data_IF_958703310837
#
_entry.id   IF_958703310837
#
_cell.length_a   1.000
_cell.length_b   1.000
_cell.length_c   1.000
_cell.angle_alpha   90.00
_cell.angle_beta   90.00
_cell.angle_gamma   90.00
#
_symmetry.space_group_name_H-M   'P 1'
#
loop_
_entity.id
_entity.type
_entity.pdbx_description
1 polymer ?
#
# COMPACT_ATOMS: atom_id res chain seq x y z
N UNK A 1 -3.43 -5.62 14.12
CA UNK A 1 -2.79 -7.19 14.29
C UNK A 1 -1.64 -6.78 13.71
N UNK A 2 -0.78 -5.77 13.70
CA UNK A 2 0.79 -5.93 13.11
C UNK A 2 1.00 -4.93 14.20
N UNK A 3 2.57 -5.42 14.51
CA UNK A 3 3.46 -4.29 15.30
C UNK A 3 3.99 -3.12 14.84
N UNK A 4 4.21 -1.95 15.83
CA UNK A 4 4.33 -0.74 15.42
C UNK A 4 5.81 -0.90 15.12
N UNK A 5 6.22 0.14 14.54
CA UNK A 5 7.65 -0.05 13.92
C UNK A 5 8.28 1.64 14.61
N UNK A 6 9.57 1.81 15.14
CA UNK A 6 10.50 3.14 15.17
C UNK A 6 10.10 4.03 13.73
N UNK A 7 10.12 3.83 12.89
CA UNK A 7 10.32 4.19 11.49
C UNK A 7 9.37 3.24 10.40
N UNK A 8 9.22 4.10 9.19
CA UNK A 8 9.27 3.92 7.67
C UNK A 8 9.97 2.84 7.34
N UNK A 9 10.21 1.63 6.68
CA UNK A 9 10.67 1.22 5.58
C UNK A 9 9.96 0.91 4.47
N UNK A 10 10.54 -0.62 3.56
CA UNK A 10 9.74 -0.79 2.63
C UNK A 10 8.53 -1.20 2.63
N UNK A 11 8.53 -2.18 4.24
CA UNK A 11 7.44 -3.32 3.84
C UNK A 11 6.40 -2.93 4.66
N UNK A 12 6.81 -1.23 5.42
CA UNK A 12 5.62 -1.03 6.40
C UNK A 12 4.32 -0.35 5.83
N UNK A 13 3.27 0.35 6.52
CA UNK A 13 2.48 0.73 5.87
C UNK A 13 1.83 1.45 7.10
N UNK A 14 2.20 3.04 6.87
CA UNK A 14 1.16 3.73 7.67
C UNK A 14 -0.49 4.02 7.37
N UNK A 15 -0.42 3.98 8.58
CA UNK A 15 -1.72 3.96 9.40
C UNK A 15 -2.29 5.61 9.97
N UNK A 16 -1.49 6.29 9.42
CA UNK A 16 -1.15 8.28 10.19
C UNK A 16 -0.81 8.45 11.49
N UNK A 17 -0.89 7.74 12.78
CA UNK A 17 -0.47 7.51 13.65
C UNK A 17 0.95 6.96 14.12
N UNK A 18 0.90 5.94 13.03
CA UNK A 18 2.20 4.85 13.37
C UNK A 18 2.69 3.94 12.30
N UNK A 19 3.44 3.38 11.58
CA UNK A 19 3.82 2.82 10.93
C UNK A 19 4.05 1.11 11.51
N UNK A 20 3.06 0.27 10.35
CA UNK A 20 3.20 -1.38 11.07
C UNK A 20 4.11 -1.85 10.37
N UNK A 21 4.18 -3.31 10.88
CA UNK A 21 4.88 -4.62 10.19
C UNK A 21 3.56 -5.38 10.22
N UNK A 22 3.04 -5.69 9.59
CA UNK A 22 1.93 -7.11 9.43
C UNK A 22 2.28 -8.48 9.17
N UNK A 23 1.86 -8.96 8.85
CA UNK A 23 2.40 -10.67 8.45
C UNK A 23 2.22 -11.18 7.51
N UNK A 24 0.72 -10.17 6.63
CA UNK A 24 0.00 -10.37 5.36
C UNK A 24 0.34 -9.05 4.98
N UNK A 25 0.20 -7.90 5.02
CA UNK A 25 -0.07 -6.80 4.68
C UNK A 25 1.43 -6.51 3.95
N UNK A 26 2.57 -6.77 4.48
CA UNK A 26 3.95 -6.68 3.75
C UNK A 26 3.83 -7.20 2.10
N UNK A 27 2.95 -7.73 1.95
CA UNK A 27 3.25 -8.66 0.07
C UNK A 27 1.92 -7.73 -0.56
N UNK A 28 1.46 -6.87 -0.09
CA UNK A 28 0.43 -6.04 -0.75
C UNK A 28 1.22 -5.24 -1.47
N UNK A 29 1.20 -5.37 -2.80
CA UNK A 29 1.64 -4.52 -3.82
C UNK A 29 1.52 -3.01 -4.22
N UNK A 30 2.16 -2.29 -4.99
CA UNK A 30 2.02 -0.56 -4.87
C UNK A 30 0.61 -1.29 -6.57
N UNK A 31 -0.20 -0.66 -6.63
CA UNK A 31 -0.22 0.15 -8.37
C UNK A 31 -1.59 1.52 -8.36
N UNK A 32 -1.10 2.37 -9.79
CA UNK A 32 -0.78 3.39 -9.49
C UNK A 32 -2.81 3.43 -9.94
N UNK A 33 -3.26 2.34 -10.00
CA UNK A 33 -4.88 2.18 -10.26
C UNK A 33 -4.76 1.05 -9.68
N UNK A 34 -5.49 1.21 -7.86
CA UNK A 34 -5.14 0.06 -7.15
C UNK A 34 -6.75 -0.28 -6.81
N UNK A 35 -7.24 -1.73 -6.24
CA UNK A 35 -8.69 -2.02 -6.05
C UNK A 35 -8.80 -2.05 -3.99
N UNK A 36 -7.92 -1.30 -3.88
CA UNK A 36 -7.67 -1.36 -2.14
C UNK A 36 -7.50 -0.18 -1.69
N UNK A 37 -7.75 0.72 -0.78
CA UNK A 37 -7.26 1.79 -0.31
C UNK A 37 -6.92 1.09 1.38
N UNK A 38 -5.53 1.97 1.96
CA UNK A 38 -5.72 2.03 3.25
C UNK A 38 -6.41 2.93 4.39
N UNK A 39 -7.69 2.52 4.84
CA UNK A 39 -8.22 3.51 5.74
C UNK A 39 -8.09 3.67 7.45
N UNK A 40 -7.16 4.88 7.37
CA UNK A 40 -6.61 5.05 8.71
C UNK A 40 -7.65 5.34 9.57
N UNK A 41 -8.57 5.36 9.53
CA UNK A 41 -10.23 5.26 10.87
C UNK A 41 -10.35 3.91 11.46
N UNK A 42 -10.17 3.38 10.31
CA UNK A 42 -10.22 2.18 10.82
C UNK A 42 -9.35 0.96 11.00
N UNK A 43 -7.98 1.64 10.49
CA UNK A 43 -6.73 0.60 10.05
C UNK A 43 -6.64 -0.83 9.54
N UNK A 44 -7.12 -0.39 8.62
CA UNK A 44 -7.80 -1.61 7.39
C UNK A 44 -7.58 -1.36 6.10
N UNK A 45 -7.47 -1.78 5.22
CA UNK A 45 -7.32 -2.36 4.12
C UNK A 45 -8.49 -2.49 3.06
N UNK A 46 -9.02 -1.62 2.65
CA UNK A 46 -10.50 -1.71 2.01
C UNK A 46 -10.66 -1.72 0.50
N UNK A 47 -11.60 -2.38 0.12
CA UNK A 47 -11.65 -2.24 -1.32
C UNK A 47 -12.24 -1.29 -1.93
N UNK A 48 -11.85 -0.69 -2.88
CA UNK A 48 -12.69 0.53 -3.56
C UNK A 48 -13.11 -0.16 -4.78
N UNK A 49 -12.88 -1.06 -5.23
CA UNK A 49 -13.61 -1.58 -6.05
C UNK A 49 -14.26 -3.38 -6.36
N UNK A 50 -14.51 -3.76 -6.53
CA UNK A 50 -15.24 -5.22 -6.80
C UNK A 50 -14.07 -6.11 -6.94
N UNK A 51 -13.91 -6.92 -6.23
CA UNK A 51 -12.40 -7.70 -5.62
C UNK A 51 -12.75 -9.37 -6.16
N UNK A 52 -12.49 -9.92 -7.55
CA UNK A 52 -13.02 -11.48 -7.69
C UNK A 52 -11.47 -12.65 -7.05
N UNK A 53 -11.99 -13.42 -7.23
CA UNK A 53 -10.58 -14.79 -6.86
C UNK A 53 -9.59 -14.56 -7.98
N UNK A 54 -8.78 -14.61 -7.76
CA UNK A 54 -7.24 -14.33 -8.57
C UNK A 54 -7.16 -12.51 -9.09
N UNK A 55 -7.96 -11.67 -8.44
CA UNK A 55 -7.43 -10.59 -8.46
C UNK A 55 -5.95 -10.52 -7.12
N UNK A 56 -5.28 -9.66 -8.05
CA UNK A 56 -4.31 -9.46 -6.80
C UNK A 56 -5.07 -8.00 -6.17
N UNK A 57 -4.59 -8.05 -4.68
CA UNK A 57 -4.83 -6.79 -3.95
C UNK A 57 -4.14 -5.70 -4.06
N UNK A 58 -4.03 -4.25 -4.32
CA UNK A 58 -2.89 -3.55 -4.80
C UNK A 58 -3.59 -2.09 -3.59
N UNK A 59 -2.92 -1.25 -3.44
CA UNK A 59 -2.99 -0.05 -2.95
C UNK A 59 -2.05 0.98 -3.53
N UNK A 60 -2.25 2.30 -3.47
CA UNK A 60 -1.52 3.26 -3.76
C UNK A 60 -0.50 4.08 -2.79
N UNK A 61 0.52 3.49 -3.11
CA UNK A 61 1.87 3.58 -2.12
C UNK A 61 2.12 4.98 -1.68
N UNK A 62 1.47 5.85 -2.78
CA UNK A 62 1.51 7.52 -3.13
C UNK A 62 0.41 8.30 -2.37
N UNK A 63 -0.75 7.57 -2.13
CA UNK A 63 -1.99 8.06 -1.46
C UNK A 63 -1.65 7.22 0.57
N UNK A 64 -1.07 6.46 0.48
CA UNK A 64 -0.95 5.79 1.52
C UNK A 64 0.30 6.77 2.47
N UNK A 65 1.18 6.44 2.27
CA UNK A 65 2.45 7.09 2.70
C UNK A 65 3.15 8.30 2.51
N UNK A 66 3.27 9.03 3.78
CA UNK A 66 4.05 10.11 3.15
C UNK A 66 5.10 10.50 3.03
N UNK A 67 6.23 9.26 2.47
CA UNK A 67 7.33 9.85 1.85
C UNK A 67 7.30 8.25 1.54
N UNK A 68 7.98 7.75 0.39
CA UNK A 68 8.56 6.50 -0.11
C UNK A 68 10.03 6.43 0.36
N UNK A 69 10.45 5.74 1.33
CA UNK A 69 11.30 4.98 1.70
C UNK A 69 12.90 4.52 1.21
N UNK A 70 11.79 3.56 0.33
CA UNK A 70 12.75 3.17 -1.18
C UNK A 70 11.69 3.04 -2.33
N UNK A 71 13.00 4.00 -3.08
CA UNK A 71 11.74 4.07 -4.76
C UNK A 71 12.10 2.68 -5.24
N UNK A 72 11.26 2.97 -6.15
CA UNK A 72 11.49 1.90 -7.49
C UNK A 72 10.69 2.30 -8.58
N UNK A 73 11.16 1.76 -9.35
CA UNK A 73 10.33 1.92 -11.08
C UNK A 73 9.13 0.82 -10.72
N UNK A 74 7.99 1.46 -11.16
CA UNK A 74 6.84 0.63 -11.22
C UNK A 74 6.38 -0.04 -12.40
N UNK A 75 5.77 -1.19 -12.16
CA UNK A 75 5.63 -2.46 -13.19
C UNK A 75 3.93 -2.64 -12.82
N UNK A 76 3.23 -1.84 -11.98
CA UNK A 76 1.86 -2.48 -11.92
C UNK A 76 0.80 -2.25 -13.47
N UNK A 77 1.42 -2.19 -14.83
CA UNK A 77 0.56 -2.27 -16.08
C UNK A 77 -0.27 -1.44 -15.82
N UNK A 78 -1.31 -0.15 -15.06
CA UNK A 78 -2.05 0.35 -15.57
C UNK A 78 -1.61 1.33 -16.63
N UNK A 79 -2.79 1.69 -17.18
CA UNK A 79 -2.38 3.05 -18.61
C UNK A 79 -2.04 4.64 -18.05
N UNK A 80 -2.46 4.64 -16.26
CA UNK A 80 -2.29 6.24 -15.75
C UNK A 80 -0.87 5.21 -14.43
N UNK A 81 0.00 4.77 -15.37
CA UNK A 81 1.33 4.15 -14.46
C UNK A 81 2.15 5.75 -14.50
N UNK A 82 2.81 5.71 -13.07
CA UNK A 82 3.56 6.58 -12.82
C UNK A 82 5.27 6.61 -13.03
N UNK A 83 4.88 5.24 -13.80
CA UNK A 83 6.53 4.83 -13.90
C UNK A 83 7.81 4.79 -12.85
N UNK A 84 7.74 5.70 -11.94
CA UNK A 84 8.55 5.43 -10.50
C UNK A 84 7.76 6.07 -9.55
N UNK A 85 7.61 5.32 -8.55
CA UNK A 85 7.16 5.68 -6.69
C UNK A 85 8.26 5.89 -5.71
N UNK A 86 8.33 7.55 -5.47
CA UNK A 86 9.46 7.94 -4.98
C UNK A 86 8.52 9.50 -3.72
#
# INVERSE_FOLDING_TARGET
>A
NGEKLEGPNRISIDLGDSHISHPIAKYVNHSCKPNANVCHITKSLVAITTVRPGDEITFNYLESERQITTPFDCNCGSSECVGRVE
#
